data_IF_575891469048
#
_entry.id   IF_575891469048
#
_cell.length_a   1.000
_cell.length_b   1.000
_cell.length_c   1.000
_cell.angle_alpha   90.00
_cell.angle_beta   90.00
_cell.angle_gamma   90.00
#
_symmetry.space_group_name_H-M   'P 1'
#
loop_
_entity.id
_entity.type
_entity.pdbx_description
1 polymer ?
#
# COMPACT_ATOMS: atom_id res chain seq x y z
N UNK A 1 21.78 7.65 -6.38
CA UNK A 1 20.44 7.14 -5.81
C UNK A 1 19.22 7.10 -6.96
N UNK A 2 18.96 6.50 -6.82
CA UNK A 2 17.26 5.63 -8.25
C UNK A 2 16.29 6.78 -8.20
N UNK A 3 15.75 7.01 -9.17
CA UNK A 3 14.85 8.09 -9.25
C UNK A 3 13.85 6.73 -9.02
N UNK A 4 12.48 7.21 -8.79
CA UNK A 4 11.59 6.46 -8.38
C UNK A 4 10.80 5.79 -9.61
N UNK A 5 10.66 4.72 -9.47
CA UNK A 5 10.05 4.12 -10.91
C UNK A 5 8.38 2.91 -10.49
N UNK A 6 8.10 2.81 -11.64
CA UNK A 6 6.91 1.47 -11.25
C UNK A 6 7.39 0.37 -10.21
N UNK A 7 8.32 -0.35 -10.61
CA UNK A 7 9.20 -1.22 -9.68
C UNK A 7 8.36 -0.85 -8.21
N UNK A 8 9.25 0.25 -7.50
CA UNK A 8 8.58 0.43 -6.29
C UNK A 8 7.13 0.12 -6.10
N UNK A 9 6.64 0.71 -7.17
CA UNK A 9 4.94 0.42 -6.66
C UNK A 9 4.64 -1.04 -6.71
N UNK A 10 5.17 -1.75 -7.72
CA UNK A 10 5.03 -3.21 -7.28
C UNK A 10 5.32 -4.26 -6.47
N UNK A 11 6.34 -3.43 -5.60
CA UNK A 11 7.01 -4.26 -4.53
C UNK A 11 5.45 -3.91 -3.71
N UNK A 12 4.98 -2.82 -3.44
CA UNK A 12 3.51 -2.99 -2.68
C UNK A 12 2.97 -3.75 -3.31
N UNK A 13 2.23 -3.84 -4.34
CA UNK A 13 1.91 -4.54 -4.49
C UNK A 13 1.57 -6.23 -4.04
N UNK A 14 2.72 -6.61 -4.52
CA UNK A 14 3.61 -8.09 -3.79
C UNK A 14 3.17 -8.21 -2.62
N UNK A 15 3.47 -7.16 -1.77
CA UNK A 15 3.25 -7.53 -0.28
C UNK A 15 2.01 -7.74 0.11
N UNK A 16 0.97 -6.63 -0.70
CA UNK A 16 -0.50 -7.34 -0.20
C UNK A 16 -1.04 -8.77 -0.95
N UNK A 17 -0.05 -9.40 -1.98
CA UNK A 17 -0.24 -10.69 -2.48
C UNK A 17 0.13 -12.16 -1.66
N UNK A 18 1.56 -11.28 -1.17
CA UNK A 18 1.88 -12.53 -0.02
C UNK A 18 1.92 -12.02 1.39
N UNK A 19 1.03 -11.47 1.90
CA UNK A 19 0.83 -10.76 2.88
C UNK A 19 1.64 -11.40 4.32
N UNK A 20 2.77 -10.79 3.96
CA UNK A 20 4.29 -10.51 4.83
C UNK A 20 4.39 -9.38 5.58
N UNK A 21 4.22 -9.35 6.65
CA UNK A 21 4.25 -8.18 7.40
C UNK A 21 5.64 -7.54 7.75
N UNK A 22 6.63 -8.45 7.41
CA UNK A 22 7.75 -8.07 7.91
C UNK A 22 8.57 -7.02 6.61
N UNK A 23 7.51 -6.82 5.41
CA UNK A 23 7.80 -5.96 4.51
C UNK A 23 7.51 -4.44 4.87
N UNK A 24 6.45 -4.27 6.18
CA UNK A 24 5.89 -3.28 6.57
C UNK A 24 6.67 -2.16 6.45
N UNK A 25 8.03 -2.32 7.11
CA UNK A 25 9.15 -1.52 7.14
C UNK A 25 10.00 -0.98 6.11
N UNK A 26 10.20 -2.17 5.20
CA UNK A 26 10.37 -2.09 3.91
C UNK A 26 9.65 -0.87 3.12
N UNK A 27 9.03 -0.59 3.22
CA UNK A 27 7.68 -0.18 2.44
C UNK A 27 7.04 1.34 3.06
N UNK A 28 7.17 1.24 3.74
CA UNK A 28 6.33 2.52 4.76
C UNK A 28 7.03 3.20 5.22
N UNK A 29 6.75 4.37 5.78
CA UNK A 29 7.78 5.18 6.85
C UNK A 29 7.78 5.00 8.46
N UNK A 30 8.87 4.71 8.53
CA UNK A 30 8.86 4.00 9.95
C UNK A 30 8.57 4.99 11.35
N UNK A 31 8.30 6.04 10.99
CA UNK A 31 7.68 7.29 12.22
C UNK A 31 6.11 7.39 12.11
N UNK A 32 6.04 8.46 13.23
CA UNK A 32 4.52 9.02 13.68
C UNK A 32 4.10 9.60 12.52
N UNK A 33 4.63 9.93 11.35
CA UNK A 33 4.16 10.85 10.31
C UNK A 33 3.32 9.88 9.12
N UNK A 34 3.59 8.72 8.69
CA UNK A 34 2.91 7.93 8.24
C UNK A 34 1.28 7.95 8.45
N UNK A 35 1.04 8.33 7.08
CA UNK A 35 -0.93 8.27 7.23
C UNK A 35 -1.85 7.30 6.38
N UNK A 36 -2.85 6.65 6.46
CA UNK A 36 -3.51 5.99 6.08
C UNK A 36 -4.95 5.85 5.74
N UNK A 37 -5.39 5.54 4.92
CA UNK A 37 -6.94 5.16 4.50
C UNK A 37 -7.36 4.66 3.82
N UNK A 38 -8.23 3.22 4.88
CA UNK A 38 -8.44 1.94 4.29
C UNK A 38 -9.72 2.25 4.05
N UNK A 39 -10.06 1.57 2.66
CA UNK A 39 -11.62 1.44 2.58
C UNK A 39 -12.30 0.45 3.22
N UNK A 40 -12.00 0.01 4.43
CA UNK A 40 -13.11 -0.77 5.16
C UNK A 40 -12.46 0.11 6.67
N UNK A 41 -12.16 1.20 6.83
CA UNK A 41 -12.05 1.12 8.14
C UNK A 41 -12.53 2.92 8.02
N UNK A 42 -13.11 3.26 8.79
CA UNK A 42 -13.27 4.89 9.09
C UNK A 42 -12.34 5.71 9.79
N UNK A 43 -11.72 6.59 9.40
CA UNK A 43 -10.81 7.89 10.18
C UNK A 43 -9.07 7.42 9.64
N UNK A 44 -8.46 8.38 10.11
CA UNK A 44 -6.91 7.66 9.77
C UNK A 44 -6.42 6.96 10.52
N UNK A 45 -5.51 6.61 10.17
CA UNK A 45 -4.56 5.44 10.68
C UNK A 45 -3.50 6.14 10.69
N UNK A 46 -2.89 6.72 11.68
CA UNK A 46 -1.43 7.48 11.59
C UNK A 46 -0.61 7.10 12.43
N UNK A 47 1.09 7.06 12.37
CA UNK A 47 2.23 6.66 12.88
C UNK A 47 2.52 4.94 12.69
N UNK A 48 3.47 4.44 12.38
CA UNK A 48 3.98 3.49 12.02
C UNK A 48 3.56 2.15 12.66
N UNK A 49 3.27 2.05 14.01
CA UNK A 49 2.59 1.07 14.88
C UNK A 49 1.15 0.96 14.69
N UNK A 50 0.48 2.04 14.33
CA UNK A 50 -1.13 1.72 14.17
C UNK A 50 -1.01 1.28 12.55
N UNK A 51 -0.21 1.74 12.05
CA UNK A 51 0.03 1.25 10.85
C UNK A 51 0.02 -0.89 10.65
N UNK A 52 1.12 -0.74 11.71
CA UNK A 52 1.56 -2.31 11.30
C UNK A 52 0.38 -3.11 11.81
N UNK A 53 -0.44 -2.89 12.76
CA UNK A 53 -1.88 -3.35 13.55
C UNK A 53 -2.79 -3.04 12.63
N UNK A 54 -2.78 -2.45 11.99
CA UNK A 54 -3.99 -2.34 10.82
C UNK A 54 -3.56 -3.88 9.84
N UNK A 55 -2.42 -3.61 9.39
CA UNK A 55 -2.19 -4.86 8.41
C UNK A 55 -2.14 -5.91 9.41
N UNK A 56 -2.05 -6.50 10.67
CA UNK A 56 -1.77 -7.32 10.78
C UNK A 56 -3.84 -7.91 10.98
N UNK A 57 -4.57 -7.19 11.71
CA UNK A 57 -5.81 -7.02 11.77
C UNK A 57 -6.34 -7.66 10.39
N UNK A 58 -5.84 -7.22 8.96
CA UNK A 58 -6.21 -7.95 8.06
C UNK A 58 -5.69 -8.82 7.89
N UNK A 59 -5.08 -10.28 8.31
CA UNK A 59 -4.48 -11.11 8.29
C UNK A 59 -2.93 -11.29 7.97
N UNK A 60 -1.96 -10.17 7.88
CA UNK A 60 -0.83 -10.13 7.24
C UNK A 60 0.39 -11.01 8.64
N UNK A 61 0.74 -11.71 8.06
CA UNK A 61 1.89 -12.36 9.29
C UNK A 61 3.34 -12.19 8.86
N UNK A 62 4.05 -12.65 9.65
CA UNK A 62 5.92 -12.45 9.89
C UNK A 62 5.90 -13.65 9.05
N UNK A 63 6.52 -13.36 8.14
CA UNK A 63 7.07 -14.18 6.97
C UNK A 63 6.32 -14.51 5.68
N UNK A 64 4.89 -13.77 5.91
CA UNK A 64 4.01 -14.29 4.73
C UNK A 64 3.00 -15.45 5.45
N UNK A 65 2.22 -15.28 3.93
CA UNK A 65 1.53 -16.42 4.27
C UNK A 65 0.90 -16.52 2.42
N UNK A 66 0.51 -18.02 2.17
CA UNK A 66 -0.10 -18.50 0.97
C UNK A 66 -1.61 -18.08 1.80
N UNK A 67 -2.77 -17.44 0.59
CA UNK A 67 -3.60 -16.61 1.09
C UNK A 67 -4.36 -16.60 -0.76
N UNK A 68 -5.89 -16.97 -0.60
CA UNK A 68 -6.48 -16.74 -2.12
C UNK A 68 -6.48 -15.47 -2.64
N UNK A 69 -6.87 -14.34 -1.75
CA UNK A 69 -6.93 -12.96 -2.28
C UNK A 69 -5.92 -12.47 -3.26
N UNK A 70 -6.33 -11.38 -4.01
CA UNK A 70 -5.28 -11.05 -4.98
C UNK A 70 -5.65 -9.14 -5.39
N UNK A 71 -4.52 -8.41 -5.37
CA UNK A 71 -4.72 -7.36 -5.48
C UNK A 71 -4.33 -7.00 -6.47
N UNK A 72 -4.43 -6.06 -7.94
CA UNK A 72 -3.89 -5.49 -8.56
C UNK A 72 -3.77 -4.19 -8.98
N UNK A 73 -3.54 -3.41 -10.02
CA UNK A 73 -3.61 -1.88 -10.02
C UNK A 73 -3.64 -1.46 -11.69
N UNK A 74 -4.38 -0.97 -11.99
CA UNK A 74 -5.03 -0.48 -13.25
C UNK A 74 -5.11 0.93 -13.57
N UNK A 75 -4.29 1.27 -14.74
CA UNK A 75 -4.37 3.09 -15.10
C UNK A 75 -3.31 3.51 -14.06
N UNK A 76 -2.31 3.05 -13.90
CA UNK A 76 -1.39 3.66 -13.18
C UNK A 76 -0.59 5.04 -13.67
N UNK A 77 -1.06 6.00 -12.93
CA UNK A 77 -0.09 6.96 -13.31
C UNK A 77 1.03 7.80 -12.70
N UNK A 78 2.16 8.02 -12.23
CA UNK A 78 3.11 8.41 -11.61
C UNK A 78 3.80 9.65 -12.44
N UNK A 79 3.61 10.78 -10.83
CA UNK A 79 3.96 11.99 -10.88
C UNK A 79 5.59 12.27 -9.79
N UNK A 80 6.93 12.16 -10.51
CA UNK A 80 8.00 12.38 -9.71
C UNK A 80 8.70 13.53 -9.39
N UNK A 81 8.67 14.17 -8.27
CA UNK A 81 8.69 15.20 -7.42
C UNK A 81 10.23 15.33 -7.48
N UNK A 82 10.92 14.78 -7.51
CA UNK A 82 12.70 14.38 -6.93
C UNK A 82 12.62 13.78 -5.70
N UNK A 83 12.29 14.90 -4.86
CA UNK A 83 12.62 14.28 -3.48
C UNK A 83 10.89 13.28 -2.66
N UNK A 84 9.90 13.11 -3.58
CA UNK A 84 8.40 12.61 -3.68
C UNK A 84 8.01 12.47 -4.73
N UNK A 85 7.26 11.39 -4.61
CA UNK A 85 6.38 10.85 -5.87
C UNK A 85 4.83 10.16 -5.77
N UNK A 86 3.96 10.92 -6.17
CA UNK A 86 2.56 10.56 -6.13
C UNK A 86 2.46 9.55 -7.12
N UNK A 87 1.36 8.48 -6.87
CA UNK A 87 0.95 7.43 -7.81
C UNK A 87 -0.58 7.52 -7.57
N UNK A 88 -1.19 7.11 -8.80
CA UNK A 88 -2.56 7.43 -8.36
C UNK A 88 -2.73 6.47 -9.54
N UNK A 89 -3.93 5.57 -8.98
CA UNK A 89 -4.52 3.98 -9.94
C UNK A 89 -6.10 3.67 -9.33
N UNK A 90 -5.92 2.71 -9.87
CA UNK A 90 -7.54 2.10 -9.60
C UNK A 90 -6.79 0.69 -8.64
N UNK A 91 -7.29 0.33 -7.61
CA UNK A 91 -6.98 -0.68 -7.03
C UNK A 91 -7.82 -1.95 -7.26
N UNK A 92 -8.04 -3.30 -7.70
CA UNK A 92 -8.79 -4.33 -7.67
C UNK A 92 -8.22 -5.18 -6.76
N UNK A 93 -9.64 -5.63 -5.50
CA UNK A 93 -9.28 -7.17 -4.75
C UNK A 93 -9.92 -7.95 -5.00
N UNK A 94 -9.93 -8.87 -5.42
CA UNK A 94 -10.28 -10.20 -5.58
C UNK A 94 -10.39 -11.18 -4.50
N UNK A 95 -11.76 -10.83 -3.58
CA UNK A 95 -11.91 -12.34 -3.07
C UNK A 95 -12.14 -13.71 -3.66
N UNK A 96 -11.62 -14.71 -3.07
CA UNK A 96 -12.35 -16.52 -3.46
C UNK A 96 -13.87 -16.27 -3.78
N UNK A 97 -14.48 -16.40 -2.76
CA UNK A 97 -15.54 -16.23 -3.02
C UNK A 97 -16.58 -15.11 -3.62
N UNK A 98 -16.44 -14.01 -3.87
CA UNK A 98 -16.70 -12.90 -4.95
C UNK A 98 -16.54 -13.17 -6.14
N UNK A 99 -17.95 -12.79 -6.78
CA UNK A 99 -18.12 -12.60 -7.88
C UNK A 99 -17.24 -11.83 -8.47
N UNK A 100 -17.19 -10.49 -8.11
CA UNK A 100 -16.40 -9.44 -8.99
C UNK A 100 -15.65 -9.20 -8.00
N UNK A 101 -14.34 -8.36 -8.68
CA UNK A 101 -13.59 -7.70 -7.71
C UNK A 101 -13.96 -6.70 -7.09
N UNK A 102 -13.79 -6.19 -5.71
CA UNK A 102 -14.06 -4.89 -5.17
C UNK A 102 -12.76 -3.76 -5.89
N UNK A 103 -12.98 -2.69 -6.22
CA UNK A 103 -12.17 -1.60 -6.28
C UNK A 103 -12.53 -0.06 -5.75
N UNK A 104 -11.58 0.53 -6.26
CA UNK A 104 -11.82 1.89 -6.19
C UNK A 104 -10.34 2.85 -6.84
N UNK A 105 -10.20 4.25 -5.95
CA UNK A 105 -9.32 4.68 -6.51
C UNK A 105 -8.18 4.27 -5.61
N UNK A 106 -6.44 4.54 -5.56
CA UNK A 106 -5.77 4.71 -4.60
C UNK A 106 -4.70 5.74 -4.70
N UNK A 107 -4.79 6.16 -4.02
CA UNK A 107 -3.47 7.85 -4.08
C UNK A 107 -2.37 7.12 -3.13
N UNK A 108 -1.27 6.56 -3.92
CA UNK A 108 -0.10 6.93 -2.83
C UNK A 108 1.41 7.96 -2.58
N UNK A 109 1.53 8.40 -2.16
CA UNK A 109 2.76 9.21 -1.06
C UNK A 109 3.90 8.34 -1.13
N UNK A 110 4.93 8.68 -1.64
CA UNK A 110 6.33 7.84 -1.60
C UNK A 110 6.96 9.37 -1.37
N UNK A 111 7.87 8.97 -0.16
CA UNK A 111 8.90 10.21 0.06
C UNK A 111 10.06 9.32 0.15
N UNK A 112 11.18 10.15 -0.54
CA UNK A 112 12.78 9.65 -0.65
C UNK A 112 13.27 9.98 0.73
N UNK A 113 13.78 8.84 1.47
CA UNK A 113 14.70 8.77 2.95
C UNK A 113 15.76 8.33 2.52
N UNK A 114 16.45 8.30 3.08
CA UNK A 114 18.05 7.77 3.35
C UNK A 114 18.04 5.93 3.02
N UNK A 115 16.84 5.46 3.59
CA UNK A 115 17.32 3.86 3.20
C UNK A 115 16.09 3.58 1.88
N UNK A 116 16.24 4.66 1.04
CA UNK A 116 15.45 4.94 -0.09
C UNK A 116 13.75 5.05 -0.38
N UNK A 117 12.96 4.55 -0.61
CA UNK A 117 12.17 5.22 -1.31
C UNK A 117 10.89 4.65 -0.32
N UNK A 118 9.84 5.45 0.19
CA UNK A 118 9.11 5.07 1.87
C UNK A 118 7.64 5.37 1.52
N UNK A 119 6.25 4.67 1.47
CA UNK A 119 5.18 5.70 1.52
C UNK A 119 5.23 5.98 3.20
N UNK A 120 4.67 7.83 2.34
CA UNK A 120 4.82 8.58 3.98
C UNK A 120 3.07 8.26 3.62
N UNK A 121 2.41 8.32 2.89
CA UNK A 121 0.38 8.60 2.59
C UNK A 121 -0.39 7.55 1.91
N UNK A 122 -1.43 6.71 1.99
CA UNK A 122 -1.54 6.07 1.22
C UNK A 122 -3.40 6.04 1.50
N UNK A 123 -4.32 6.09 0.44
CA UNK A 123 -5.45 6.38 0.64
C UNK A 123 -6.44 5.34 -0.26
N UNK A 124 -7.20 4.48 0.08
CA UNK A 124 -7.93 3.64 -0.44
C UNK A 124 -9.32 3.98 -0.64
N UNK A 125 -9.99 4.55 -1.54
CA UNK A 125 -11.27 4.71 -1.60
C UNK A 125 -12.61 3.40 -2.11
N UNK A 126 -13.50 3.64 -2.26
CA UNK A 126 -14.83 2.86 -2.96
C UNK A 126 -14.93 3.33 -4.26
N UNK A 127 -15.18 2.51 -5.11
CA UNK A 127 -16.70 2.97 -6.13
C UNK A 127 -17.13 1.70 -5.98
N UNK A 128 -18.24 2.28 -6.23
CA UNK A 128 -19.99 1.84 -5.70
C UNK A 128 -20.72 1.13 -7.07
#
# INVERSE_FOLDING_TARGET
MAKFSSKTVYEWVKFWNTYDLDQVGNLFLRDGRVTYFSSEKQGVIKGYEALVKHHEGFGFVKGGKVQPNRLWLEGMDIEDFGDSAIVCAVWFFKRPNAENPQKGPVTIVYERTRDGWRIAHANFGNYK
#
